data_IF_213695535951
#
_entry.id   IF_213695535951
#
_cell.length_a   1.000
_cell.length_b   1.000
_cell.length_c   1.000
_cell.angle_alpha   90.00
_cell.angle_beta   90.00
_cell.angle_gamma   90.00
#
_symmetry.space_group_name_H-M   'P 1'
#
loop_
_entity.id
_entity.type
_entity.pdbx_description
1 polymer ?
#
# COMPACT_ATOMS: atom_id res chain seq x y z
N UNK A 1 -49.96 -24.32 31.55
CA UNK A 1 -50.68 -22.77 30.95
C UNK A 1 -50.53 -22.25 32.06
N UNK A 2 -49.89 -21.87 33.25
CA UNK A 2 -49.18 -20.69 34.13
C UNK A 2 -47.67 -20.30 33.45
N UNK A 3 -47.06 -21.00 32.69
CA UNK A 3 -45.79 -20.92 32.36
C UNK A 3 -46.07 -19.43 31.00
N UNK A 4 -47.26 -20.10 30.41
CA UNK A 4 -47.56 -18.76 29.27
C UNK A 4 -47.80 -17.58 30.04
N UNK A 5 -48.61 -17.54 30.80
CA UNK A 5 -49.03 -16.44 31.30
C UNK A 5 -47.95 -16.11 32.06
N UNK A 6 -47.24 -16.21 32.96
CA UNK A 6 -46.11 -15.35 33.49
C UNK A 6 -45.35 -14.95 32.23
N UNK A 7 -45.08 -15.03 30.89
CA UNK A 7 -44.26 -14.70 29.95
C UNK A 7 -45.10 -13.79 29.03
N UNK A 8 -46.27 -13.73 29.30
CA UNK A 8 -47.16 -12.33 28.49
C UNK A 8 -47.40 -11.56 29.97
N UNK A 9 -47.47 -12.07 30.69
CA UNK A 9 -47.29 -10.62 31.80
C UNK A 9 -46.09 -9.80 31.91
N UNK A 10 -44.81 -10.53 32.03
CA UNK A 10 -43.50 -10.24 31.95
C UNK A 10 -43.62 -9.22 30.15
N UNK A 11 -44.13 -9.96 29.39
CA UNK A 11 -44.18 -8.87 28.47
C UNK A 11 -44.94 -7.52 28.42
N UNK A 12 -45.95 -7.70 29.09
CA UNK A 12 -46.68 -6.42 29.13
C UNK A 12 -46.19 -5.66 30.38
N UNK A 13 -45.61 -5.84 31.13
CA UNK A 13 -44.81 -4.94 31.71
C UNK A 13 -43.82 -4.18 31.11
N UNK A 14 -43.53 -4.93 30.01
CA UNK A 14 -41.51 -4.12 29.68
C UNK A 14 -42.64 -3.48 28.56
N UNK A 15 -43.25 -3.45 27.84
CA UNK A 15 -43.88 -2.37 27.05
C UNK A 15 -44.94 -1.69 28.23
N UNK A 16 -45.25 -1.77 28.80
CA UNK A 16 -45.60 -0.72 30.00
C UNK A 16 -44.83 0.18 30.23
N UNK A 17 -43.42 -0.32 30.78
CA UNK A 17 -42.09 0.36 30.98
C UNK A 17 -41.87 1.64 29.68
N UNK A 18 -41.68 0.27 28.46
CA UNK A 18 -41.79 1.30 26.88
C UNK A 18 -42.38 2.50 26.82
N UNK A 19 -43.45 2.53 26.95
CA UNK A 19 -44.47 3.47 27.00
C UNK A 19 -43.99 4.82 28.06
N UNK A 20 -44.52 4.34 29.30
CA UNK A 20 -43.47 5.12 30.45
C UNK A 20 -42.54 6.12 30.71
N UNK A 21 -41.50 5.53 29.61
CA UNK A 21 -40.57 5.81 29.25
C UNK A 21 -40.30 6.96 27.99
N UNK A 22 -40.96 6.35 26.88
CA UNK A 22 -41.50 7.02 25.84
C UNK A 22 -42.41 8.74 25.80
N UNK A 23 -43.33 8.48 27.23
CA UNK A 23 -43.74 9.60 27.70
C UNK A 23 -43.30 10.39 28.36
N UNK A 24 -42.34 10.44 29.20
CA UNK A 24 -41.26 11.00 30.30
C UNK A 24 -40.31 11.52 28.95
N UNK A 25 -39.77 11.12 28.20
CA UNK A 25 -39.27 11.63 26.72
C UNK A 25 -40.03 12.90 26.07
N UNK A 26 -41.46 11.97 25.96
CA UNK A 26 -41.87 13.49 24.86
C UNK A 26 -42.40 14.86 26.20
N UNK A 27 -42.44 14.72 27.23
CA UNK A 27 -42.54 15.55 28.23
C UNK A 27 -41.33 16.71 28.31
N UNK A 28 -40.59 16.14 28.39
CA UNK A 28 -38.94 16.51 28.13
C UNK A 28 -38.78 17.67 27.02
N UNK A 29 -39.52 17.56 25.93
CA UNK A 29 -39.65 18.21 24.28
C UNK A 29 -40.14 19.39 24.73
N UNK A 30 -41.14 19.85 25.82
CA UNK A 30 -42.40 20.90 25.51
C UNK A 30 -42.23 21.48 26.95
N UNK A 31 -41.47 22.89 26.87
CA UNK A 31 -41.36 23.70 27.99
C UNK A 31 -40.35 25.06 27.81
N UNK A 32 -41.07 26.09 26.99
CA UNK A 32 -39.75 27.04 27.16
C UNK A 32 -39.98 28.39 28.04
N UNK A 33 -39.18 29.08 28.85
CA UNK A 33 -38.85 30.42 28.82
C UNK A 33 -38.79 30.29 30.28
N UNK A 34 -37.86 31.56 30.67
CA UNK A 34 -38.09 32.41 31.70
C UNK A 34 -37.36 31.95 32.90
N UNK A 35 -35.97 32.38 33.50
CA UNK A 35 -35.79 34.24 33.78
C UNK A 35 -34.08 33.09 33.52
N UNK A 36 -33.29 34.72 33.33
CA UNK A 36 -32.19 35.09 33.18
C UNK A 36 -31.82 35.21 34.91
N UNK A 37 -30.40 34.99 35.25
CA UNK A 37 -29.60 35.96 35.35
C UNK A 37 -27.84 35.37 36.23
N UNK A 38 -27.37 35.45 35.59
CA UNK A 38 -25.61 35.19 36.07
C UNK A 38 -25.00 34.05 36.21
N UNK A 39 -24.29 33.95 35.05
CA UNK A 39 -22.90 33.45 34.88
C UNK A 39 -22.46 33.28 33.58
N UNK A 40 -22.49 34.31 32.64
CA UNK A 40 -22.64 34.44 31.15
C UNK A 40 -20.65 34.70 31.21
N UNK A 41 -20.00 33.94 29.93
CA UNK A 41 -18.92 34.30 29.24
C UNK A 41 -17.50 33.85 30.04
N UNK A 42 -16.98 32.93 30.05
CA UNK A 42 -15.89 32.44 29.91
C UNK A 42 -15.67 31.23 29.39
N UNK A 43 -15.85 30.16 30.00
CA UNK A 43 -15.99 28.34 29.26
C UNK A 43 -16.24 28.56 27.76
N UNK A 44 -16.62 29.09 27.32
CA UNK A 44 -17.34 28.83 25.64
C UNK A 44 -16.11 29.45 24.80
N UNK A 45 -15.52 30.30 25.06
CA UNK A 45 -14.51 31.16 24.48
C UNK A 45 -13.21 30.68 24.69
N UNK A 46 -12.81 29.59 25.64
CA UNK A 46 -11.59 29.12 25.67
C UNK A 46 -11.85 27.78 25.12
N UNK A 47 -12.91 26.87 24.82
CA UNK A 47 -13.05 25.77 24.16
C UNK A 47 -12.93 25.99 22.46
N UNK A 48 -13.58 27.30 22.15
CA UNK A 48 -13.60 27.53 20.67
C UNK A 48 -12.27 28.45 20.33
N UNK A 49 -11.40 29.18 21.42
CA UNK A 49 -9.94 29.43 20.73
C UNK A 49 -8.80 28.14 20.94
N UNK A 50 -9.05 27.19 21.63
CA UNK A 50 -8.63 26.15 21.70
C UNK A 50 -8.28 25.19 20.53
N UNK A 51 -9.68 25.19 20.16
CA UNK A 51 -10.44 24.52 18.98
C UNK A 51 -9.35 24.87 17.82
N UNK A 52 -9.37 26.53 17.56
CA UNK A 52 -8.88 27.39 16.30
C UNK A 52 -7.59 27.49 16.18
N UNK A 53 -6.64 27.48 17.50
CA UNK A 53 -5.36 27.33 17.50
C UNK A 53 -5.15 25.87 17.18
N UNK A 54 -5.56 24.83 17.86
CA UNK A 54 -5.14 23.47 16.86
C UNK A 54 -5.50 23.19 15.78
N UNK A 55 -6.61 23.73 15.27
CA UNK A 55 -6.59 23.70 13.78
C UNK A 55 -5.01 24.59 12.58
N UNK A 56 -4.64 25.45 13.57
CA UNK A 56 -3.18 25.85 12.65
C UNK A 56 -2.23 25.25 12.88
N UNK A 57 -2.27 24.47 14.05
CA UNK A 57 -0.84 24.08 14.25
C UNK A 57 -1.41 22.41 13.22
N UNK A 58 -2.39 21.88 13.27
CA UNK A 58 -2.42 20.97 12.07
C UNK A 58 -2.48 20.87 10.43
N UNK A 59 -2.56 22.58 10.22
CA UNK A 59 -2.13 23.19 8.75
C UNK A 59 -0.66 23.18 8.96
N UNK A 60 0.32 23.59 9.78
CA UNK A 60 1.42 23.96 10.02
C UNK A 60 2.23 22.51 9.77
N UNK A 61 1.48 21.20 10.75
CA UNK A 61 1.52 19.69 10.41
C UNK A 61 1.89 19.32 9.20
N UNK A 62 0.81 19.40 8.20
CA UNK A 62 -0.19 18.86 7.16
C UNK A 62 1.44 19.83 5.98
N UNK A 63 1.37 20.81 6.10
CA UNK A 63 2.79 21.92 5.49
C UNK A 63 4.05 21.29 5.60
N UNK A 64 4.28 20.68 6.98
CA UNK A 64 5.70 20.25 6.75
C UNK A 64 5.87 18.61 6.35
N UNK A 65 4.62 17.83 6.86
CA UNK A 65 4.73 16.38 6.55
C UNK A 65 4.68 16.34 5.27
N UNK A 66 4.08 17.02 4.24
CA UNK A 66 4.00 17.21 2.62
C UNK A 66 5.48 17.80 2.55
N UNK A 67 5.96 18.73 3.21
CA UNK A 67 7.33 18.89 2.42
C UNK A 67 8.70 18.41 2.85
N UNK A 68 8.45 17.60 3.97
CA UNK A 68 9.66 16.75 4.32
C UNK A 68 9.32 15.34 3.49
N UNK A 69 8.09 14.89 3.45
CA UNK A 69 7.37 13.66 2.21
C UNK A 69 8.32 14.12 0.71
N UNK A 70 8.13 15.38 0.19
CA UNK A 70 7.99 15.24 -1.36
C UNK A 70 9.56 15.58 -1.30
N UNK A 71 10.56 16.73 -0.44
CA UNK A 71 11.87 16.84 -0.47
C UNK A 71 12.82 16.29 -0.55
N UNK A 72 12.58 15.46 1.02
CA UNK A 72 13.21 14.32 1.61
C UNK A 72 13.13 13.80 1.53
N UNK A 73 12.32 12.97 1.63
CA UNK A 73 11.96 11.52 1.98
C UNK A 73 11.79 10.75 0.53
N UNK A 74 11.03 11.07 -0.51
CA UNK A 74 10.65 10.49 -2.06
C UNK A 74 11.86 10.11 -2.43
N UNK A 75 12.82 11.46 -2.26
CA UNK A 75 14.44 10.84 -3.17
C UNK A 75 15.23 9.85 -2.75
N UNK A 76 14.51 8.89 -2.97
CA UNK A 76 15.25 7.04 -2.90
C UNK A 76 16.16 6.98 -4.74
N UNK A 77 17.49 7.42 -4.09
CA UNK A 77 18.33 6.79 -5.46
C UNK A 77 18.51 5.31 -5.36
N UNK A 78 18.85 4.75 -5.94
CA UNK A 78 19.04 3.24 -5.96
C UNK A 78 20.89 3.46 -5.89
N UNK A 79 20.63 2.07 -5.30
CA UNK A 79 21.94 1.82 -5.39
C UNK A 79 22.79 1.33 -7.09
N UNK A 80 22.99 2.29 -7.67
CA UNK A 80 23.57 1.58 -8.86
C UNK A 80 24.75 1.87 -8.87
N UNK A 81 25.60 0.45 -9.13
CA UNK A 81 26.89 0.41 -9.34
C UNK A 81 27.84 1.09 -8.47
N UNK A 82 28.91 0.26 -8.51
CA UNK A 82 30.68 0.32 -8.11
C UNK A 82 31.31 1.25 -9.39
N UNK A 83 30.44 2.99 -8.99
CA UNK A 83 31.51 3.90 -9.87
C UNK A 83 32.33 4.58 -9.18
N UNK A 84 33.44 4.89 -9.51
CA UNK A 84 34.77 5.41 -9.25
C UNK A 84 34.51 7.12 -8.85
N UNK A 85 34.00 7.29 -7.71
CA UNK A 85 33.35 8.63 -7.23
C UNK A 85 33.15 8.82 -5.44
N UNK A 86 34.51 7.87 -4.93
CA UNK A 86 34.22 8.04 -3.70
C UNK A 86 33.94 9.28 -2.62
N UNK A 87 34.53 10.44 -3.42
CA UNK A 87 34.54 11.77 -2.90
C UNK A 87 32.64 12.13 -2.51
N UNK A 88 32.12 11.78 -3.30
CA UNK A 88 30.66 12.07 -3.33
C UNK A 88 29.98 10.93 -2.70
N UNK A 89 29.99 10.13 -2.88
CA UNK A 89 29.47 8.90 -1.80
C UNK A 89 29.87 8.88 -0.28
N UNK A 90 30.61 10.00 0.18
CA UNK A 90 30.87 9.87 1.73
C UNK A 90 30.02 10.76 2.24
N UNK A 91 29.98 11.72 1.87
CA UNK A 91 28.88 12.98 2.27
C UNK A 91 27.41 12.25 1.75
N UNK A 92 27.03 11.46 0.38
CA UNK A 92 25.43 10.98 0.54
C UNK A 92 25.39 9.52 1.63
N UNK A 93 26.40 8.89 1.54
CA UNK A 93 25.95 7.84 2.20
C UNK A 93 25.91 8.70 4.24
N UNK A 94 26.68 9.35 4.51
CA UNK A 94 26.45 10.12 5.91
C UNK A 94 24.52 10.74 5.61
N UNK A 95 24.44 11.27 4.84
CA UNK A 95 22.85 12.03 4.90
C UNK A 95 21.71 10.93 4.78
N UNK A 96 21.96 9.67 4.19
CA UNK A 96 21.10 8.79 4.01
C UNK A 96 20.83 7.88 5.81
N UNK A 97 22.16 8.03 5.96
CA UNK A 97 21.97 7.60 7.23
C UNK A 97 21.75 8.05 8.18
N UNK A 98 21.91 9.61 8.49
CA UNK A 98 21.27 10.83 9.08
C UNK A 98 19.40 10.80 9.09
N UNK A 99 19.44 10.37 7.65
CA UNK A 99 17.28 9.98 7.40
C UNK A 99 16.53 8.79 8.28
N UNK A 100 17.94 7.91 8.07
CA UNK A 100 17.39 6.37 8.06
C UNK A 100 17.30 6.69 9.78
N UNK A 101 18.21 7.29 10.25
CA UNK A 101 18.23 7.29 11.70
C UNK A 101 16.78 8.09 12.34
N UNK A 102 16.17 9.45 12.06
CA UNK A 102 15.55 9.46 11.91
C UNK A 102 14.33 9.74 11.91
N UNK A 103 13.85 8.40 10.99
CA UNK A 103 12.75 7.37 10.40
C UNK A 103 12.47 6.53 11.42
N UNK A 104 13.58 5.58 11.88
CA UNK A 104 13.40 4.94 12.81
C UNK A 104 13.28 5.58 14.33
N UNK A 105 13.42 6.66 14.90
CA UNK A 105 13.01 7.52 15.92
C UNK A 105 11.40 7.87 16.24
N UNK A 106 11.00 8.18 14.32
CA UNK A 106 9.83 8.47 14.51
C UNK A 106 8.70 7.77 14.33
N UNK A 107 9.27 6.47 13.60
CA UNK A 107 7.82 5.98 13.22
C UNK A 107 7.25 5.42 14.62
N UNK A 108 7.79 5.00 15.51
CA UNK A 108 7.40 4.32 16.35
C UNK A 108 6.13 5.50 17.54
N UNK A 109 6.96 6.59 17.59
CA UNK A 109 5.99 8.08 17.96
C UNK A 109 4.69 7.88 17.06
N UNK A 110 4.71 8.09 15.53
CA UNK A 110 3.31 7.74 14.79
C UNK A 110 3.11 6.82 14.93
N UNK A 111 3.47 5.59 15.26
CA UNK A 111 2.08 4.55 15.64
C UNK A 111 1.43 4.55 16.76
N UNK A 112 2.42 5.02 17.81
CA UNK A 112 1.45 5.38 18.78
C UNK A 112 0.68 6.65 18.66
N UNK A 113 0.99 7.65 17.96
CA UNK A 113 -0.46 8.89 17.51
C UNK A 113 -1.30 8.47 16.71
N UNK A 114 -1.20 7.22 16.29
CA UNK A 114 -2.13 6.61 14.74
C UNK A 114 -3.53 6.40 15.08
N UNK A 115 -3.30 5.72 16.73
CA UNK A 115 -4.93 5.33 17.33
C UNK A 115 -5.57 6.69 17.49
N UNK A 116 -4.66 8.05 17.70
CA UNK A 116 -6.17 9.30 17.47
C UNK A 116 -6.83 9.51 16.24
N UNK A 117 -6.35 9.08 15.26
CA UNK A 117 -6.90 9.63 13.91
C UNK A 117 -8.00 9.80 13.90
N UNK A 118 -8.92 9.18 14.39
CA UNK A 118 -10.29 8.88 14.57
C UNK A 118 -11.00 10.86 15.32
N UNK A 119 -10.42 11.18 15.73
CA UNK A 119 -10.37 12.70 16.42
C UNK A 119 -9.03 13.77 15.86
N UNK A 120 -8.42 13.54 14.52
CA UNK A 120 -8.03 14.96 14.10
C UNK A 120 -8.72 15.04 12.83
N UNK A 121 -8.30 15.95 12.18
CA UNK A 121 -8.80 16.75 11.54
C UNK A 121 -8.44 15.46 10.13
N UNK A 122 -9.52 15.28 9.35
CA UNK A 122 -9.32 14.35 7.65
C UNK A 122 -8.16 14.93 7.04
N UNK A 123 -7.79 16.21 6.64
CA UNK A 123 -6.82 16.95 6.16
C UNK A 123 -5.95 16.53 6.51
N UNK A 124 -5.13 15.45 7.74
CA UNK A 124 -4.02 15.16 7.55
C UNK A 124 -3.89 13.78 7.75
N UNK A 125 -5.24 13.49 7.19
CA UNK A 125 -5.12 11.49 7.13
C UNK A 125 -3.91 11.18 6.09
N UNK A 126 -3.94 11.80 4.68
CA UNK A 126 -3.01 11.52 3.79
C UNK A 126 -1.67 12.58 3.87
N UNK A 127 -1.32 13.38 4.71
CA UNK A 127 -0.12 13.49 4.67
C UNK A 127 0.87 13.03 5.77
N UNK A 128 -0.09 12.21 6.88
CA UNK A 128 0.12 11.04 7.72
C UNK A 128 1.22 10.07 7.14
N UNK A 129 -0.25 9.13 6.55
CA UNK A 129 0.09 8.11 5.98
C UNK A 129 1.41 8.53 4.36
N UNK A 130 1.43 9.35 3.78
CA UNK A 130 2.50 9.75 2.77
C UNK A 130 3.42 10.13 3.62
N UNK A 131 3.59 10.80 4.52
CA UNK A 131 4.92 10.43 5.48
C UNK A 131 5.28 8.68 6.04
N UNK A 132 4.74 8.58 6.70
CA UNK A 132 4.49 6.67 7.22
C UNK A 132 5.08 6.00 5.65
N UNK A 133 5.02 5.97 4.71
CA UNK A 133 4.54 5.17 3.59
C UNK A 133 6.33 5.80 3.60
N UNK A 134 6.47 6.96 3.49
CA UNK A 134 8.59 7.08 2.86
C UNK A 134 9.03 7.08 3.74
N UNK A 135 8.86 7.22 4.84
CA UNK A 135 9.91 6.40 6.07
C UNK A 135 9.90 5.66 6.51
N UNK A 136 9.18 4.47 5.47
CA UNK A 136 9.58 2.87 6.53
C UNK A 136 10.02 2.63 4.66
N UNK A 137 10.08 3.32 3.73
CA UNK A 137 10.73 3.08 2.32
C UNK A 137 12.42 3.56 2.56
N UNK A 138 12.58 4.45 3.28
CA UNK A 138 14.01 4.74 3.79
C UNK A 138 14.91 3.79 4.55
N UNK A 139 13.85 3.01 5.10
CA UNK A 139 14.99 1.41 5.94
C UNK A 139 14.94 0.38 4.92
N UNK A 140 14.66 0.67 3.94
CA UNK A 140 15.14 -0.85 2.70
C UNK A 140 16.63 -1.52 2.79
N UNK A 141 17.18 -0.07 2.72
CA UNK A 141 19.15 -0.87 2.84
C UNK A 141 19.91 -0.29 4.05
N UNK A 142 18.52 -0.47 5.14
CA UNK A 142 19.59 -0.74 6.78
C UNK A 142 19.98 -1.76 7.47
N UNK A 143 20.63 -1.98 8.09
CA UNK A 143 20.64 -2.87 8.91
C UNK A 143 19.58 -3.60 10.04
N UNK A 144 18.90 -1.75 10.12
CA UNK A 144 17.58 -1.58 10.96
C UNK A 144 16.82 -1.71 11.00
N UNK A 145 16.38 -2.16 10.00
CA UNK A 145 15.02 -3.10 9.87
C UNK A 145 14.27 -3.96 10.75
N UNK A 146 15.42 -4.82 11.28
CA UNK A 146 15.44 -5.89 12.07
C UNK A 146 15.07 -5.35 13.74
N UNK A 147 15.26 -4.39 13.75
CA UNK A 147 14.86 -4.09 15.20
C UNK A 147 13.23 -3.26 15.15
N UNK A 148 12.94 -2.48 13.90
CA UNK A 148 11.93 -2.02 13.50
C UNK A 148 10.53 -3.15 13.14
N UNK A 149 10.58 -4.35 13.43
CA UNK A 149 9.54 -5.81 12.75
C UNK A 149 7.89 -5.25 13.13
N UNK A 150 8.22 -4.78 14.93
CA UNK A 150 7.16 -5.08 15.82
C UNK A 150 6.42 -3.58 15.16
N UNK A 151 6.94 -2.52 15.32
CA UNK A 151 6.26 -0.86 14.75
C UNK A 151 6.00 -1.58 13.80
N UNK A 152 6.44 -1.61 12.42
CA UNK A 152 6.59 -1.69 11.15
C UNK A 152 4.87 -2.92 11.21
N UNK A 153 4.95 -3.68 11.81
CA UNK A 153 3.75 -4.83 11.56
C UNK A 153 2.67 -3.98 12.20
N UNK A 154 2.54 -3.66 13.60
CA UNK A 154 1.42 -2.65 14.45
C UNK A 154 1.34 -1.70 13.47
N UNK A 155 1.95 -0.69 12.65
CA UNK A 155 1.22 0.13 11.49
C UNK A 155 0.50 -0.76 10.59
N UNK A 156 0.98 -1.38 9.86
CA UNK A 156 0.49 -2.27 8.85
C UNK A 156 -0.67 -2.67 9.40
N UNK A 157 -1.43 -3.56 10.51
CA UNK A 157 -2.43 -4.15 10.78
C UNK A 157 -3.42 -2.43 11.37
N UNK A 158 -2.59 -1.27 12.06
CA UNK A 158 -3.66 -0.86 11.91
C UNK A 158 -4.36 0.30 10.65
N UNK A 159 -3.18 -0.15 10.09
CA UNK A 159 -3.57 0.81 8.78
C UNK A 159 -5.05 -0.18 7.46
N UNK A 160 -4.71 -1.80 8.06
CA UNK A 160 -5.60 -2.66 7.35
C UNK A 160 -6.75 -2.42 7.61
N UNK A 161 -7.06 -2.78 9.11
CA UNK A 161 -8.02 -3.10 10.43
C UNK A 161 -8.99 -1.82 10.13
N UNK A 162 -8.09 -0.72 10.25
CA UNK A 162 -8.70 0.82 10.56
C UNK A 162 -8.62 1.01 12.09
N UNK A 163 -8.66 2.04 12.39
CA UNK A 163 -8.36 2.46 14.17
C UNK A 163 -9.58 3.20 14.73
N UNK A 164 -10.19 1.87 15.63
CA UNK A 164 -11.42 2.21 16.13
C UNK A 164 -10.98 2.85 17.49
N UNK A 165 -11.97 3.15 18.14
CA UNK A 165 -12.31 3.69 19.72
C UNK A 165 -11.78 2.34 20.68
N UNK A 166 -10.75 2.71 21.34
CA UNK A 166 -10.38 1.17 22.25
C UNK A 166 -10.84 2.00 23.52
N UNK A 167 -11.91 1.91 24.33
CA UNK A 167 -12.44 2.33 25.30
C UNK A 167 -11.26 2.12 26.03
N UNK A 168 -10.54 2.31 26.94
CA UNK A 168 -9.65 1.95 27.88
C UNK A 168 -11.14 1.74 29.16
N UNK A 169 -10.84 0.68 29.69
CA UNK A 169 -11.93 0.53 30.97
C UNK A 169 -11.18 1.47 32.30
N UNK A 170 -11.20 2.75 32.42
CA UNK A 170 -11.18 3.68 33.08
C UNK A 170 -11.97 5.01 33.68
N UNK A 171 -13.01 4.90 34.09
CA UNK A 171 -13.93 5.92 34.36
C UNK A 171 -14.62 5.89 33.47
N UNK A 172 -16.34 6.01 34.01
CA UNK A 172 -17.57 6.38 33.38
C UNK A 172 -17.65 7.85 34.15
N UNK A 173 -17.82 9.23 33.10
CA UNK A 173 -18.84 9.80 32.54
C UNK A 173 -18.88 10.54 31.78
N UNK A 174 -20.25 10.63 31.12
CA UNK A 174 -20.84 11.39 30.26
C UNK A 174 -20.22 11.19 28.69
N UNK A 175 -20.11 10.34 27.70
CA UNK A 175 -20.07 10.18 26.68
C UNK A 175 -21.73 9.97 25.74
N UNK A 176 -22.35 10.96 25.77
CA UNK A 176 -23.36 10.86 24.57
C UNK A 176 -22.90 9.64 23.67
N UNK A 177 -23.61 8.47 23.23
CA UNK A 177 -23.14 7.60 22.56
C UNK A 177 -23.51 7.76 21.18
N UNK A 178 -22.35 8.66 20.52
CA UNK A 178 -22.22 8.46 19.40
C UNK A 178 -21.41 7.45 18.84
N UNK A 179 -21.89 6.25 17.38
CA UNK A 179 -21.32 5.57 17.13
C UNK A 179 -19.72 5.96 17.00
N UNK A 180 -18.86 4.66 17.44
CA UNK A 180 -17.27 5.13 17.31
C UNK A 180 -16.82 5.22 15.95
N UNK A 181 -16.24 6.56 16.06
CA UNK A 181 -15.38 6.86 15.01
C UNK A 181 -14.61 6.35 14.64
N UNK A 182 -14.74 5.54 13.07
CA UNK A 182 -13.32 4.58 12.83
C UNK A 182 -12.71 5.42 12.01
N UNK A 183 -11.53 5.93 11.79
CA UNK A 183 -10.57 6.18 10.59
C UNK A 183 -10.31 5.08 10.19
N UNK A 184 -10.61 5.12 8.65
CA UNK A 184 -10.51 4.56 7.72
C UNK A 184 -9.83 4.47 6.68
N UNK A 185 -8.59 3.76 6.65
CA UNK A 185 -7.53 3.94 5.47
C UNK A 185 -7.69 3.06 4.32
N UNK A 186 -6.96 1.75 4.84
CA UNK A 186 -7.22 0.81 3.48
C UNK A 186 -8.10 0.40 2.83
N UNK A 187 -9.60 0.83 3.46
CA UNK A 187 -10.57 0.61 3.30
C UNK A 187 -11.43 2.31 3.16
N UNK A 188 -10.28 3.12 2.52
CA UNK A 188 -10.77 4.28 2.17
C UNK A 188 -11.87 4.69 0.85
N UNK A 189 -12.77 5.49 0.68
CA UNK A 189 -13.09 5.38 -0.46
C UNK A 189 -12.36 6.74 -1.10
N UNK A 190 -11.19 7.50 -0.41
CA UNK A 190 -10.27 8.23 -1.21
C UNK A 190 -9.04 7.44 -2.22
N UNK A 191 -8.99 7.56 -3.10
CA UNK A 191 -8.36 6.54 -3.82
C UNK A 191 -6.33 7.07 -3.37
N UNK A 192 -6.19 8.23 -2.97
CA UNK A 192 -4.25 8.18 -2.95
C UNK A 192 -4.28 7.72 -1.52
N UNK A 193 -5.12 8.19 -0.49
CA UNK A 193 -5.46 7.82 1.11
C UNK A 193 -5.22 5.41 0.52
N UNK A 194 -6.11 5.35 0.13
CA UNK A 194 -6.00 3.71 0.45
C UNK A 194 -5.11 3.29 -0.48
N UNK A 195 -4.61 3.46 -2.09
CA UNK A 195 -3.40 3.14 -2.19
C UNK A 195 -1.86 3.03 -1.38
N UNK A 196 -2.08 4.11 -1.07
CA UNK A 196 -0.47 4.51 0.34
C UNK A 196 -0.90 3.67 1.38
N UNK A 197 -2.02 3.30 1.72
CA UNK A 197 -2.24 2.24 3.19
C UNK A 197 -1.83 0.78 2.73
N UNK A 198 -2.20 0.56 1.11
CA UNK A 198 -2.03 -0.51 0.62
C UNK A 198 -0.49 -0.93 0.16
N UNK A 199 -0.13 0.15 -0.13
CA UNK A 199 1.98 -0.21 -0.11
C UNK A 199 2.49 0.24 0.95
N UNK A 200 1.50 0.63 2.18
CA UNK A 200 2.53 0.27 3.79
C UNK A 200 1.48 -1.00 4.19
N UNK A 201 0.84 -1.94 3.64
CA UNK A 201 0.56 -3.02 4.30
C UNK A 201 1.12 -3.79 3.53
N UNK A 202 1.38 -3.79 1.86
CA UNK A 202 2.46 -4.91 1.88
C UNK A 202 3.48 -4.87 2.13
N UNK A 203 4.12 -3.70 2.51
CA UNK A 203 5.66 -3.85 3.19
C UNK A 203 5.65 -3.95 4.16
N UNK A 204 4.37 -3.95 5.43
CA UNK A 204 4.89 -4.38 6.89
C UNK A 204 4.70 -5.46 7.65
N UNK A 205 3.44 -5.80 6.50
CA UNK A 205 2.32 -7.29 7.15
C UNK A 205 3.27 -8.53 6.45
N UNK A 206 2.89 -9.59 7.59
CA UNK A 206 3.32 -11.20 6.57
C UNK A 206 2.47 -11.42 6.36
N UNK A 207 1.57 -11.48 6.95
CA UNK A 207 0.10 -12.15 6.93
C UNK A 207 -0.49 -12.49 5.95
N UNK A 208 -1.04 -14.01 5.39
CA UNK A 208 -1.13 -14.40 4.20
C UNK A 208 -2.19 -13.67 3.61
N UNK A 209 -3.39 -14.13 4.17
CA UNK A 209 -4.76 -13.35 4.19
C UNK A 209 -4.91 -12.16 3.89
N UNK A 210 -3.96 -11.01 4.96
CA UNK A 210 -4.18 -9.73 4.31
C UNK A 210 -3.03 -9.17 3.08
N UNK A 211 -2.07 -10.28 2.97
CA UNK A 211 -1.44 -9.91 1.68
C UNK A 211 -2.42 -10.11 0.09
N UNK A 212 -3.14 -11.29 0.31
CA UNK A 212 -4.13 -11.76 -0.69
C UNK A 212 -5.09 -10.37 -0.79
N UNK A 213 -5.92 -10.14 0.12
CA UNK A 213 -6.90 -8.73 0.01
C UNK A 213 -6.23 -7.87 -0.20
N UNK A 214 -5.15 -7.26 0.07
CA UNK A 214 -4.39 -6.45 -0.33
C UNK A 214 -4.20 -6.23 -1.62
N UNK A 215 -3.46 -7.09 -2.04
CA UNK A 215 -2.97 -7.17 -3.49
C UNK A 215 -4.22 -7.44 -4.16
N UNK A 216 -5.08 -8.02 -4.20
CA UNK A 216 -7.02 -7.38 -4.80
C UNK A 216 -6.97 -6.22 -5.10
N UNK A 217 -7.16 -5.67 -3.63
CA UNK A 217 -7.33 -4.21 -3.47
C UNK A 217 -6.69 -3.57 -4.74
N UNK A 218 -5.16 -3.72 -4.32
CA UNK A 218 -4.69 -3.31 -5.39
C UNK A 218 -4.56 -3.34 -6.87
N UNK A 219 -4.79 -4.75 -7.25
CA UNK A 219 -5.25 -5.11 -8.68
C UNK A 219 -6.60 -4.19 -9.35
N UNK A 220 -7.61 -4.01 -8.25
CA UNK A 220 -8.44 -2.80 -8.64
C UNK A 220 -8.80 -1.35 -8.78
N UNK A 221 -7.72 -1.15 -8.07
CA UNK A 221 -7.28 0.25 -8.03
C UNK A 221 -5.98 0.49 -9.37
N UNK A 222 -4.94 -0.50 -9.80
CA UNK A 222 -4.19 -0.05 -11.03
C UNK A 222 -5.44 -0.60 -12.55
N UNK A 223 -6.37 -0.83 -12.07
CA UNK A 223 -7.75 -0.75 -13.29
C UNK A 223 -7.84 0.59 -14.27
N UNK A 224 -7.60 1.91 -13.30
CA UNK A 224 -8.06 3.26 -13.84
C UNK A 224 -6.46 4.23 -13.54
N UNK A 225 -6.14 4.61 -14.64
CA UNK A 225 -5.24 5.79 -15.08
C UNK A 225 -4.39 6.33 -13.81
N UNK A 226 -5.90 6.51 -13.04
CA UNK A 226 -5.31 7.34 -11.70
C UNK A 226 -4.50 6.60 -10.85
N UNK A 227 -4.74 5.58 -10.18
CA UNK A 227 -3.86 4.27 -9.99
C UNK A 227 -3.46 4.17 -10.42
N UNK A 228 -2.71 4.27 -11.78
CA UNK A 228 -1.29 3.13 -12.64
C UNK A 228 -0.76 4.69 -12.29
N UNK A 229 -1.30 6.14 -11.86
CA UNK A 229 0.06 7.11 -11.71
C UNK A 229 0.22 7.14 -10.28
N UNK A 230 -0.61 6.83 -9.37
CA UNK A 230 -0.02 6.38 -7.91
C UNK A 230 0.83 5.17 -8.29
N UNK A 231 0.47 4.15 -8.87
CA UNK A 231 1.42 3.58 -8.60
C UNK A 231 2.98 3.60 -9.17
N UNK A 232 3.14 4.81 -10.08
CA UNK A 232 4.10 4.84 -10.47
C UNK A 232 4.90 6.71 -9.48
N UNK A 233 4.00 7.57 -9.02
CA UNK A 233 4.07 8.71 -8.12
C UNK A 233 5.16 8.31 -6.59
N UNK A 234 4.67 6.71 -6.16
CA UNK A 234 4.97 6.32 -4.83
C UNK A 234 5.71 5.41 -5.40
N UNK A 235 6.51 4.94 -6.37
CA UNK A 235 7.47 4.15 -6.66
C UNK A 235 6.96 2.62 -6.42
N UNK A 236 6.22 2.12 -6.78
CA UNK A 236 5.49 1.08 -6.07
C UNK A 236 6.29 -0.73 -6.34
N UNK A 237 6.98 -0.53 -7.62
CA UNK A 237 7.89 -1.64 -8.44
C UNK A 237 8.87 -2.14 -7.20
N UNK A 238 9.18 -1.72 -6.48
CA UNK A 238 10.37 -2.44 -5.63
C UNK A 238 9.60 -3.08 -4.32
N UNK A 239 8.27 -2.61 -3.94
CA UNK A 239 7.27 -3.23 -2.82
C UNK A 239 6.61 -4.33 -3.60
N UNK A 240 6.34 -4.50 -4.61
CA UNK A 240 5.62 -5.41 -5.04
C UNK A 240 6.45 -6.84 -5.70
N UNK A 241 7.59 -6.14 -5.89
CA UNK A 241 8.72 -7.32 -6.17
C UNK A 241 9.51 -8.12 -4.89
N UNK A 242 9.17 -7.65 -3.61
CA UNK A 242 9.52 -7.84 -2.48
C UNK A 242 8.86 -9.31 -2.08
N UNK A 243 7.51 -9.52 -2.57
CA UNK A 243 6.48 -10.40 -2.76
C UNK A 243 6.50 -11.17 -3.58
N UNK A 244 6.93 -11.50 -5.03
CA UNK A 244 7.49 -11.96 -5.62
C UNK A 244 8.42 -12.92 -5.70
N UNK A 245 7.85 -13.89 -5.03
CA UNK A 245 8.40 -14.92 -4.30
C UNK A 245 7.74 -16.61 -4.18
N UNK A 246 7.92 -17.66 -4.76
CA UNK A 246 7.90 -19.12 -4.69
C UNK A 246 7.51 -19.39 -3.70
N UNK A 247 7.48 -19.28 -2.52
CA UNK A 247 7.08 -19.79 -0.87
C UNK A 247 5.52 -19.40 -1.17
N UNK A 248 4.87 -18.77 -1.75
CA UNK A 248 3.60 -18.67 -1.68
C UNK A 248 3.22 -18.36 -3.06
N UNK A 249 2.52 -19.85 -3.54
CA UNK A 249 1.78 -19.74 -5.03
C UNK A 249 0.79 -18.65 -5.21
N UNK A 250 -0.28 -18.87 -4.06
CA UNK A 250 -1.56 -18.46 -4.44
C UNK A 250 -0.85 -16.43 -4.17
N UNK A 251 -0.26 -16.22 -3.54
CA UNK A 251 0.62 -14.01 -3.67
C UNK A 251 0.92 -14.46 -4.88
N UNK A 252 1.53 -15.56 -5.54
CA UNK A 252 2.47 -15.03 -6.49
C UNK A 252 1.60 -14.56 -7.81
N UNK A 253 0.25 -15.25 -7.82
CA UNK A 253 -0.73 -14.76 -8.99
C UNK A 253 -0.94 -13.32 -8.85
N UNK A 254 -1.77 -13.03 -7.87
CA UNK A 254 -1.90 -11.72 -7.06
C UNK A 254 -0.76 -10.82 -7.63
N UNK A 255 0.67 -10.66 -6.88
CA UNK A 255 1.50 -10.07 -7.55
C UNK A 255 1.62 -9.82 -9.32
N UNK A 256 1.74 -11.05 -10.20
CA UNK A 256 1.92 -10.82 -11.44
C UNK A 256 0.71 -9.93 -11.98
N UNK A 257 -0.37 -10.61 -11.25
CA UNK A 257 -1.99 -9.52 -11.79
C UNK A 257 -1.70 -8.26 -12.16
N UNK A 258 -1.19 -7.81 -10.82
CA UNK A 258 -1.09 -6.51 -10.37
C UNK A 258 0.11 -6.04 -11.29
N UNK A 259 1.20 -6.51 -11.84
CA UNK A 259 2.67 -5.98 -12.11
C UNK A 259 1.81 -5.77 -13.70
N UNK A 260 0.72 -6.86 -13.92
CA UNK A 260 0.41 -6.88 -15.56
C UNK A 260 -0.66 -5.87 -16.16
N UNK A 261 -1.61 -5.24 -14.64
CA UNK A 261 -2.61 -4.30 -15.08
C UNK A 261 -1.53 -2.67 -15.65
N UNK A 262 -0.31 -2.52 -15.02
CA UNK A 262 0.48 -1.63 -15.73
C UNK A 262 1.08 -1.76 -17.05
N UNK A 263 0.89 -3.35 -17.64
CA UNK A 263 1.82 -3.39 -18.76
C UNK A 263 -0.01 -2.85 -20.36
N UNK A 264 -1.01 -2.93 -19.11
CA UNK A 264 -2.42 -2.34 -20.59
C UNK A 264 -1.97 -1.21 -20.78
N UNK A 265 -1.96 -1.25 -22.47
CA UNK A 265 -2.17 0.16 -23.48
C UNK A 265 -2.49 1.16 -22.65
N UNK A 266 -1.91 2.33 -22.29
CA UNK A 266 -1.85 3.31 -21.28
C UNK A 266 -0.47 4.74 -21.58
N UNK A 267 -0.53 6.05 -21.37
CA UNK A 267 0.39 6.54 -21.18
C UNK A 267 1.38 6.60 -19.87
N UNK A 268 0.73 5.58 -19.15
CA UNK A 268 2.13 5.37 -18.17
C UNK A 268 2.82 3.87 -17.77
N UNK A 269 2.32 2.83 -19.67
CA UNK A 269 3.34 1.92 -19.85
C UNK A 269 4.64 2.20 -19.91
N UNK A 270 5.16 3.17 -20.65
CA UNK A 270 6.67 3.34 -21.03
C UNK A 270 6.51 3.76 -19.53
N UNK A 271 6.83 4.73 -18.59
CA UNK A 271 7.12 5.18 -17.54
C UNK A 271 7.36 3.69 -16.56
N UNK A 272 6.53 2.75 -16.31
CA UNK A 272 6.49 1.69 -15.71
C UNK A 272 7.40 0.70 -16.34
N UNK A 273 7.52 0.87 -17.50
CA UNK A 273 8.41 -0.47 -18.14
C UNK A 273 10.16 0.25 -17.80
N UNK A 274 10.04 1.79 -17.71
CA UNK A 274 11.83 2.60 -17.56
C UNK A 274 12.00 1.96 -15.87
N UNK A 275 10.45 2.37 -15.04
CA UNK A 275 10.81 2.07 -13.50
C UNK A 275 11.25 -0.16 -13.30
N UNK A 276 10.56 -0.46 -14.27
CA UNK A 276 11.11 -1.64 -14.00
C UNK A 276 12.35 -1.91 -14.92
N UNK A 277 13.02 -0.97 -15.27
CA UNK A 277 14.38 -1.47 -15.92
C UNK A 277 15.60 -1.27 -15.21
N UNK A 278 15.71 -1.74 -14.10
CA UNK A 278 17.11 -1.70 -13.10
C UNK A 278 17.79 -3.36 -12.07
N UNK A 279 18.11 -3.27 -11.96
CA UNK A 279 19.19 -4.66 -11.56
C UNK A 279 17.88 -5.26 -10.49
N UNK A 280 17.27 -4.55 -9.72
CA UNK A 280 16.25 -5.60 -8.23
C UNK A 280 15.72 -6.12 -9.05
N UNK A 281 14.77 -5.44 -10.32
CA UNK A 281 14.06 -5.90 -11.23
C UNK A 281 14.41 -7.53 -11.95
N UNK A 282 15.01 -7.31 -12.71
CA UNK A 282 15.86 -8.36 -13.34
C UNK A 282 16.79 -9.33 -12.47
N UNK A 283 17.03 -9.24 -11.72
CA UNK A 283 17.21 -10.03 -10.85
C UNK A 283 16.43 -10.86 -10.32
N UNK A 284 15.25 -9.94 -9.30
CA UNK A 284 13.86 -10.98 -9.90
C UNK A 284 13.28 -12.01 -10.12
N UNK A 285 13.55 -11.62 -11.32
CA UNK A 285 12.67 -12.27 -12.59
C UNK A 285 13.58 -13.51 -13.04
N UNK A 286 15.20 -13.54 -12.77
CA UNK A 286 16.54 -14.13 -12.53
C UNK A 286 16.13 -15.36 -11.73
N UNK A 287 16.04 -14.63 -10.41
CA UNK A 287 15.67 -15.81 -9.43
C UNK A 287 14.01 -16.54 -9.27
N UNK A 288 13.42 -16.39 -9.64
CA UNK A 288 11.77 -16.91 -10.33
C UNK A 288 11.95 -17.94 -11.29
N UNK A 289 12.62 -17.59 -12.51
CA UNK A 289 12.61 -18.63 -13.66
C UNK A 289 13.71 -19.81 -13.09
N UNK A 290 14.76 -19.39 -12.66
CA UNK A 290 15.69 -20.44 -11.92
C UNK A 290 14.80 -21.43 -11.33
N UNK A 291 13.87 -21.48 -10.62
CA UNK A 291 12.90 -22.34 -10.00
C UNK A 291 12.45 -23.36 -10.99
N UNK A 292 12.49 -24.73 -10.80
CA UNK A 292 12.68 -26.26 -11.50
C UNK A 292 11.20 -26.25 -11.76
N UNK A 293 9.96 -25.96 -11.00
CA UNK A 293 8.33 -26.40 -11.01
C UNK A 293 7.56 -24.66 -11.15
N UNK A 294 8.33 -23.45 -11.38
CA UNK A 294 7.67 -22.46 -12.06
C UNK A 294 6.16 -22.82 -12.67
N UNK A 295 5.19 -22.53 -12.08
CA UNK A 295 3.64 -22.89 -12.73
C UNK A 295 3.84 -21.84 -13.84
N UNK A 296 3.25 -22.53 -15.07
CA UNK A 296 3.38 -22.16 -16.34
C UNK A 296 2.32 -20.78 -16.38
N UNK A 297 1.36 -20.35 -15.40
CA UNK A 297 0.60 -19.34 -16.15
C UNK A 297 1.57 -18.52 -15.51
N UNK A 298 2.00 -18.26 -14.62
CA UNK A 298 3.11 -16.83 -14.12
C UNK A 298 4.47 -16.98 -15.16
N UNK A 299 4.78 -18.15 -15.40
CA UNK A 299 5.73 -17.80 -16.78
C UNK A 299 5.23 -17.34 -17.73
N UNK A 300 3.71 -17.31 -17.95
CA UNK A 300 3.04 -16.63 -19.63
C UNK A 300 3.22 -15.08 -18.73
N UNK A 301 2.44 -15.08 -17.83
CA UNK A 301 2.41 -13.55 -17.44
C UNK A 301 3.76 -12.47 -17.26
N UNK A 302 4.65 -13.45 -16.71
CA UNK A 302 6.26 -13.24 -16.58
C UNK A 302 6.61 -12.23 -17.97
N UNK A 303 6.83 -13.62 -19.17
CA UNK A 303 7.02 -13.70 -20.69
C UNK A 303 6.82 -12.20 -20.95
N UNK A 304 5.56 -11.81 -20.43
CA UNK A 304 4.87 -10.47 -21.49
C UNK A 304 5.50 -9.04 -21.26
N UNK A 305 5.75 -9.26 -19.41
CA UNK A 305 6.87 -8.24 -19.53
C UNK A 305 7.92 -8.20 -19.73
N UNK A 306 8.50 -9.38 -19.53
CA UNK A 306 9.97 -9.42 -20.43
C UNK A 306 10.13 -9.04 -21.96
N UNK A 307 9.42 -9.54 -22.29
CA UNK A 307 8.97 -9.29 -23.92
C UNK A 307 8.55 -7.79 -23.72
N UNK A 308 7.67 -6.93 -23.57
CA UNK A 308 8.50 -5.53 -23.43
C UNK A 308 9.08 -5.24 -23.07
N UNK A 309 9.84 -5.22 -21.83
CA UNK A 309 11.24 -5.08 -21.46
C UNK A 309 12.18 -4.82 -22.66
N UNK A 310 12.34 -6.12 -23.47
CA UNK A 310 12.97 -6.18 -24.38
C UNK A 310 13.34 -5.47 -25.74
N UNK A 311 12.34 -4.61 -25.77
CA UNK A 311 12.04 -3.63 -26.81
C UNK A 311 12.96 -2.38 -26.61
N UNK A 312 13.44 -2.17 -25.31
CA UNK A 312 14.65 -1.14 -24.61
C UNK A 312 15.83 -1.14 -24.80
N UNK A 313 16.14 -0.99 -25.59
CA UNK A 313 17.78 -1.60 -25.86
C UNK A 313 18.62 -1.14 -24.74
N UNK A 314 18.20 -0.43 -24.06
CA UNK A 314 19.46 -0.48 -22.42
C UNK A 314 19.30 -1.25 -21.59
N UNK A 315 18.44 -2.28 -21.98
CA UNK A 315 18.09 -3.42 -20.97
C UNK A 315 18.69 -4.56 -21.48
N UNK A 316 19.32 -4.46 -22.99
CA UNK A 316 19.89 -5.67 -23.32
C UNK A 316 21.09 -6.44 -22.25
N UNK A 317 22.06 -5.19 -21.53
CA UNK A 317 22.95 -5.58 -20.54
C UNK A 317 22.12 -6.52 -19.59
N UNK A 318 20.90 -5.72 -19.10
CA UNK A 318 20.25 -7.14 -17.61
C UNK A 318 19.66 -8.22 -18.03
N UNK A 319 19.54 -8.45 -19.48
CA UNK A 319 19.33 -9.56 -19.86
C UNK A 319 20.02 -10.61 -19.94
N UNK A 320 21.44 -9.93 -20.50
CA UNK A 320 23.13 -10.15 -20.18
C UNK A 320 23.35 -10.57 -18.80
N UNK A 321 23.40 -9.60 -17.99
CA UNK A 321 23.92 -9.68 -16.24
C UNK A 321 23.34 -10.73 -15.41
N UNK A 322 21.56 -10.84 -15.87
CA UNK A 322 21.29 -12.21 -15.11
C UNK A 322 20.60 -13.29 -16.36
N UNK A 323 21.44 -13.45 -16.66
CA UNK A 323 21.39 -14.54 -17.52
C UNK A 323 20.26 -15.20 -18.47
N UNK A 324 19.52 -14.24 -18.38
CA UNK A 324 18.04 -14.51 -18.70
C UNK A 324 17.66 -14.92 -20.19
N UNK A 325 18.21 -14.16 -20.63
CA UNK A 325 18.34 -14.90 -22.30
C UNK A 325 18.55 -15.99 -22.58
N UNK A 326 19.73 -16.75 -21.79
CA UNK A 326 20.02 -18.33 -21.76
C UNK A 326 18.67 -19.05 -20.95
N UNK A 327 17.96 -18.54 -20.47
CA UNK A 327 17.14 -19.20 -19.60
C UNK A 327 16.16 -19.26 -20.06
N UNK A 328 15.57 -18.50 -20.73
CA UNK A 328 14.17 -17.97 -21.68
C UNK A 328 14.43 -18.86 -23.08
N UNK A 329 16.39 -18.61 -23.15
CA UNK A 329 16.23 -19.72 -25.20
C UNK A 329 15.89 -21.64 -24.63
N UNK A 330 16.89 -21.85 -23.36
CA UNK A 330 16.13 -23.03 -22.90
C UNK A 330 14.57 -23.24 -22.47
N UNK A 331 13.93 -22.30 -22.09
CA UNK A 331 12.41 -22.62 -22.04
C UNK A 331 11.71 -22.97 -23.31
N UNK A 332 12.33 -21.76 -24.35
CA UNK A 332 11.29 -21.70 -25.91
C UNK A 332 12.15 -23.35 -25.91
N UNK A 333 13.34 -23.91 -25.97
CA UNK A 333 13.44 -25.12 -26.38
C UNK A 333 12.47 -26.50 -26.34
N UNK A 334 12.19 -26.21 -24.96
CA UNK A 334 10.95 -27.35 -24.19
C UNK A 334 9.99 -27.00 -24.07
N UNK A 335 9.15 -25.88 -24.31
CA UNK A 335 8.15 -25.35 -23.83
C UNK A 335 6.91 -26.41 -25.37
N UNK A 336 6.02 -26.78 -24.56
CA UNK A 336 4.33 -27.14 -25.29
C UNK A 336 4.27 -26.33 -26.41
N UNK A 337 4.56 -26.30 -27.52
CA UNK A 337 4.11 -25.73 -29.29
C UNK A 337 2.91 -25.36 -28.49
N UNK A 338 1.39 -26.14 -27.82
CA UNK A 338 0.27 -25.50 -27.54
C UNK A 338 -0.27 -24.57 -26.78
N UNK A 339 1.09 -23.91 -25.97
CA UNK A 339 1.24 -22.72 -25.37
C UNK A 339 2.12 -21.57 -26.36
N UNK A 340 0.84 -21.30 -26.96
CA UNK A 340 0.93 -20.16 -28.40
C UNK A 340 1.35 -19.58 -27.62
N UNK A 341 0.62 -18.38 -26.58
CA UNK A 341 1.34 -17.34 -26.20
C UNK A 341 2.56 -17.23 -25.23
N UNK A 342 2.70 -18.55 -24.81
CA UNK A 342 4.12 -18.71 -24.41
C UNK A 342 4.97 -18.36 -25.14
N UNK A 343 5.19 -18.88 -26.47
CA UNK A 343 6.30 -19.26 -27.58
C UNK A 343 6.20 -18.16 -28.23
N UNK A 344 5.11 -17.17 -28.67
CA UNK A 344 5.39 -15.57 -29.12
C UNK A 344 6.07 -15.11 -28.33
N UNK A 345 5.71 -15.18 -26.85
CA UNK A 345 6.37 -13.80 -25.92
C UNK A 345 7.84 -14.44 -26.07
N UNK A 346 8.20 -15.62 -26.10
CA UNK A 346 9.61 -15.77 -25.79
C UNK A 346 10.05 -15.91 -27.43
N UNK A 347 9.56 -15.98 -28.40
CA UNK A 347 10.41 -16.19 -29.98
C UNK A 347 10.39 -14.23 -29.75
N UNK A 348 9.39 -13.58 -29.65
CA UNK A 348 9.78 -12.13 -29.30
C UNK A 348 11.10 -11.31 -28.92
N UNK A 349 10.63 -11.92 -27.44
CA UNK A 349 12.07 -12.15 -26.57
C UNK A 349 13.13 -12.01 -27.47
N UNK A 350 13.03 -12.96 -27.68
CA UNK A 350 14.81 -13.40 -28.40
C UNK A 350 14.98 -12.99 -29.60
N UNK A 351 14.07 -12.10 -30.10
CA UNK A 351 14.68 -11.47 -31.62
C UNK A 351 14.99 -10.10 -31.14
N UNK A 352 14.55 -9.56 -29.99
CA UNK A 352 14.43 -8.26 -29.81
C UNK A 352 15.92 -8.13 -29.30
N UNK A 353 16.19 -9.16 -28.36
CA UNK A 353 17.77 -9.28 -28.06
C UNK A 353 19.16 -9.71 -29.20
N UNK A 354 18.41 -9.93 -30.79
CA UNK A 354 19.55 -10.76 -31.65
C UNK A 354 19.51 -12.09 -31.42
N UNK A 355 19.24 -13.22 -30.33
CA UNK A 355 19.38 -14.27 -30.36
C UNK A 355 19.01 -15.28 -31.45
N UNK A 356 17.57 -14.80 -31.92
CA UNK A 356 17.42 -15.84 -33.20
C UNK A 356 17.50 -15.12 -34.48
N UNK A 357 18.85 -15.71 -35.03
CA UNK A 357 19.10 -15.64 -36.69
C UNK A 357 17.22 -16.01 -37.16
N UNK A 358 17.10 -15.00 -38.26
CA UNK A 358 16.42 -15.19 -39.20
C UNK A 358 16.63 -16.24 -39.97
N UNK A 359 15.89 -17.35 -39.39
CA UNK A 359 15.71 -18.40 -40.28
C UNK A 359 15.05 -17.87 -41.70
N UNK A 360 15.70 -17.04 -42.70
CA UNK A 360 15.18 -17.17 -43.97
C UNK A 360 14.92 -17.82 -44.26
N UNK A 361 13.59 -17.95 -44.90
CA UNK A 361 12.98 -19.24 -45.59
C UNK A 361 13.56 -19.93 -46.53
N UNK A 362 14.72 -20.78 -46.18
CA UNK A 362 15.15 -21.43 -47.48
C UNK A 362 14.14 -22.22 -48.31
N UNK A 363 13.04 -22.02 -49.01
CA UNK A 363 12.21 -22.45 -50.07
C UNK A 363 13.76 -23.58 -50.52
N UNK A 364 13.32 -24.91 -49.75
CA UNK A 364 13.27 -25.68 -50.89
C UNK A 364 12.51 -25.96 -52.05
N UNK A 365 12.84 -25.17 -52.99
CA UNK A 365 12.47 -26.07 -54.19
C UNK A 365 13.67 -26.72 -55.17
N UNK A 366 14.14 -27.41 -54.64
CA UNK A 366 14.99 -28.50 -54.80
C UNK A 366 14.05 -29.65 -56.45
N UNK A 367 14.16 -29.59 -57.30
CA UNK A 367 14.09 -31.02 -58.23
C UNK A 367 12.64 -30.75 -58.81
#
# INVERSE_FOLDING_TARGET
MEVQAKRVQGRLENLQRKCDFVAVQKCKAISPSLHEMKTTKQEKASASRINKVNGRVYEILIVLMEWISDYHLSKLKPEDGEGDDQKESCHFSTHKNYIQEKCVKLLPVIAEQLQWMPFVNLKLHLPVIKFIYWSIRQLDYGTQHSTMTATMRRLGEELFKGVTIRTHDSSPEHFVVTKPKTAVFFKSPNLSLRFLSTLIVLKTVTQVDYLAQTFDSLCLDLKIDEGKALFLEYQAVPVILSHLKITNKGLLSNVMDSLLQMTVESRFLQPFLEACSNVLFFRTCSVLLRHPKLDLQILEKLSIILQKLSKIKSNKKLFELFTLHLMLQEIQRTANPEHVFLCINLNSTLFNLGLTKCNSLVTTASS
#
